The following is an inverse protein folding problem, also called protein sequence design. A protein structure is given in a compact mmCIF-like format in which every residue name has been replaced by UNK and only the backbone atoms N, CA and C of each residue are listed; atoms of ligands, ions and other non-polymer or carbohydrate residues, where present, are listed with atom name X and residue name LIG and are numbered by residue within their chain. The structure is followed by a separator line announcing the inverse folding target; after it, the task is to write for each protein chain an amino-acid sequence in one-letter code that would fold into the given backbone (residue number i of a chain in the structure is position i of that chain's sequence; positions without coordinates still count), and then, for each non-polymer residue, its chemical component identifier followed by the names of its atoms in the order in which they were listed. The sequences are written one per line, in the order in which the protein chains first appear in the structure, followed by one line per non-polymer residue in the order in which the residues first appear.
data_IF_643816705179
#
_entry.id   IF_643816705179
#
_cell.length_a   1.000
_cell.length_b   1.000
_cell.length_c   1.000
_cell.angle_alpha   90.00
_cell.angle_beta   90.00
_cell.angle_gamma   90.00
#
_symmetry.space_group_name_H-M   'P 1'
#
loop_
_entity.id
_entity.type
_entity.pdbx_description
1 polymer ?
#
# COMPACT_ATOMS: atom_id res chain seq x y z
N UNK A 1 14.36 -21.18 6.36
CA UNK A 1 13.88 -22.15 5.55
C UNK A 1 12.20 -22.14 6.09
N UNK A 2 12.10 -22.07 7.44
CA UNK A 2 10.35 -21.87 7.93
C UNK A 2 9.96 -20.85 7.21
N UNK A 3 10.42 -19.46 7.77
CA UNK A 3 10.47 -18.15 7.44
C UNK A 3 9.72 -18.26 5.86
N UNK A 4 10.52 -18.45 4.96
CA UNK A 4 10.09 -18.15 3.41
C UNK A 4 8.72 -19.14 3.54
N UNK A 5 8.34 -20.20 3.77
CA UNK A 5 7.03 -21.45 3.52
C UNK A 5 6.02 -20.72 4.34
N UNK A 6 6.05 -19.97 5.91
CA UNK A 6 5.31 -19.18 6.10
C UNK A 6 4.67 -17.94 5.65
N UNK A 7 5.74 -17.35 5.09
CA UNK A 7 5.03 -16.00 3.97
C UNK A 7 4.69 -16.32 2.64
N UNK A 8 5.07 -17.76 2.35
CA UNK A 8 3.99 -18.10 1.22
C UNK A 8 2.95 -18.22 1.36
N UNK A 9 2.59 -19.24 2.39
CA UNK A 9 1.34 -19.46 2.94
C UNK A 9 0.32 -18.25 3.14
N UNK A 10 0.71 -16.94 3.88
CA UNK A 10 0.42 -16.58 4.60
C UNK A 10 0.00 -15.31 2.46
N UNK A 11 1.22 -15.67 2.26
CA UNK A 11 0.73 -14.27 0.73
C UNK A 11 -0.62 -14.97 0.29
N UNK A 12 -0.37 -16.34 0.14
CA UNK A 12 -1.50 -17.43 -0.67
C UNK A 12 -3.00 -17.29 -0.21
N UNK A 13 -3.27 -17.11 1.08
CA UNK A 13 -4.12 -16.95 1.98
C UNK A 13 -4.78 -14.83 1.62
N UNK A 14 -4.05 -14.27 1.58
CA UNK A 14 -4.37 -12.55 1.34
C UNK A 14 -4.56 -12.41 -0.06
N UNK A 15 -4.25 -13.36 -1.04
CA UNK A 15 -4.36 -13.66 -2.36
C UNK A 15 -5.38 -13.98 -2.70
N UNK A 16 -6.11 -15.30 -1.90
CA UNK A 16 -6.97 -15.88 -2.20
C UNK A 16 -8.41 -14.91 -1.58
N UNK A 17 -7.97 -14.21 -0.27
CA UNK A 17 -9.41 -13.48 0.13
C UNK A 17 -9.38 -12.26 -0.66
N UNK A 18 -8.09 -11.41 -1.26
CA UNK A 18 -8.30 -10.63 -1.98
C UNK A 18 -9.22 -10.96 -3.40
N UNK A 19 -8.91 -12.00 -4.00
CA UNK A 19 -9.77 -12.60 -5.09
C UNK A 19 -11.22 -12.32 -4.71
N UNK A 20 -11.41 -13.35 -3.19
CA UNK A 20 -12.77 -13.33 -3.39
C UNK A 20 -13.58 -11.86 -2.64
N UNK A 21 -13.41 -11.29 -2.07
CA UNK A 21 -13.57 -9.67 -1.44
C UNK A 21 -13.77 -8.71 -2.61
N UNK A 22 -13.00 -9.10 -4.17
CA UNK A 22 -12.95 -7.61 -4.72
C UNK A 22 -12.93 -6.17 -4.34
N UNK A 23 -11.81 -6.11 -3.39
CA UNK A 23 -11.40 -5.37 -2.12
C UNK A 23 -11.07 -4.24 -3.04
N UNK A 24 -11.54 -3.16 -2.86
CA UNK A 24 -10.59 -1.83 -3.67
C UNK A 24 -11.03 -0.74 -2.60
N UNK A 25 -10.10 0.01 -2.58
CA UNK A 25 -10.33 1.28 -1.39
C UNK A 25 -10.73 2.61 -1.81
N UNK A 26 -10.48 2.41 -3.54
CA UNK A 26 -11.34 3.71 -4.26
C UNK A 26 -12.56 3.40 -3.82
N UNK A 27 -13.22 2.51 -4.31
CA UNK A 27 -14.30 1.62 -4.92
C UNK A 27 -15.43 1.96 -3.04
N UNK A 28 -14.49 1.73 -2.22
CA UNK A 28 -14.86 1.82 -0.89
C UNK A 28 -15.65 2.81 -0.66
N UNK A 29 -14.51 4.35 -0.45
CA UNK A 29 -15.30 5.50 -0.20
C UNK A 29 -16.34 6.14 -1.39
N UNK A 30 -15.95 5.56 -2.15
CA UNK A 30 -17.12 5.87 -3.58
C UNK A 30 -18.31 5.57 -3.22
N UNK A 31 -18.53 4.21 -3.17
CA UNK A 31 -19.73 3.72 -3.39
C UNK A 31 -20.26 4.06 -1.41
N UNK A 32 -19.65 4.05 -0.68
CA UNK A 32 -20.28 4.26 0.76
C UNK A 32 -21.13 5.96 1.00
N UNK A 33 -20.62 7.03 -0.47
CA UNK A 33 -20.66 7.95 -0.61
C UNK A 33 -22.00 8.51 -1.55
N UNK A 34 -22.12 7.60 -2.41
CA UNK A 34 -22.89 7.23 -3.54
C UNK A 34 -24.14 6.75 -2.97
N UNK A 35 -23.42 5.50 -2.64
CA UNK A 35 -24.79 4.11 -2.88
C UNK A 35 -25.33 3.70 -1.48
N UNK A 36 -24.48 4.37 -0.51
CA UNK A 36 -24.48 4.05 0.87
C UNK A 36 -23.92 2.46 1.65
N UNK A 37 -24.11 1.92 0.35
CA UNK A 37 -22.85 0.61 0.48
C UNK A 37 -21.49 0.80 1.38
N UNK A 38 -22.04 -0.25 2.70
CA UNK A 38 -20.84 -0.39 3.68
C UNK A 38 -20.21 -1.58 3.41
N UNK A 39 -20.51 -2.87 2.82
CA UNK A 39 -19.61 -3.54 2.35
C UNK A 39 -18.13 -3.48 2.16
N UNK A 40 -17.93 -2.75 1.40
CA UNK A 40 -16.59 -2.68 0.73
C UNK A 40 -16.16 -1.72 2.07
N UNK A 41 -16.44 -0.76 2.68
CA UNK A 41 -15.80 -0.33 3.29
C UNK A 41 -15.41 -0.88 5.02
N UNK A 42 -16.40 -1.84 5.14
CA UNK A 42 -15.96 -2.30 6.02
C UNK A 42 -14.49 -3.44 5.94
N UNK A 43 -14.41 -3.71 4.63
CA UNK A 43 -13.02 -4.57 5.09
C UNK A 43 -11.88 -3.16 4.77
N UNK A 44 -12.00 -2.24 4.13
CA UNK A 44 -11.17 -1.14 4.82
C UNK A 44 -10.72 -0.41 5.71
N UNK A 45 -11.71 -0.23 6.64
CA UNK A 45 -11.57 -0.59 8.18
C UNK A 45 -11.11 -1.47 8.69
N UNK A 46 -11.49 -2.94 8.20
CA UNK A 46 -10.87 -4.16 8.75
C UNK A 46 -9.56 -4.32 8.47
N UNK A 47 -8.86 -3.62 7.76
CA UNK A 47 -7.27 -3.79 7.12
C UNK A 47 -6.69 -2.84 8.17
N UNK A 48 -7.48 -1.30 8.32
CA UNK A 48 -6.54 -0.69 9.30
C UNK A 48 -6.67 -1.19 10.72
N UNK A 49 -7.90 -1.61 11.09
CA UNK A 49 -8.00 -2.33 12.74
C UNK A 49 -6.90 -3.59 12.39
N UNK A 50 -6.70 -4.66 11.58
CA UNK A 50 -6.38 -5.97 11.93
C UNK A 50 -4.99 -5.35 11.58
N UNK A 51 -4.20 -4.22 10.86
CA UNK A 51 -2.74 -4.09 10.88
C UNK A 51 -2.55 -3.47 12.63
N UNK A 52 -3.32 -2.48 13.25
CA UNK A 52 -3.20 -1.96 14.61
C UNK A 52 -3.06 -3.01 15.26
N UNK A 53 -3.71 -3.80 15.50
CA UNK A 53 -3.68 -4.96 16.12
C UNK A 53 -3.17 -6.13 16.02
N UNK A 54 -2.55 -6.56 15.09
CA UNK A 54 -1.80 -7.44 14.58
C UNK A 54 0.19 -6.66 14.78
N UNK A 55 0.07 -5.53 14.70
CA UNK A 55 0.94 -5.09 15.42
C UNK A 55 0.99 -5.13 16.55
N UNK A 56 0.38 -4.38 17.83
CA UNK A 56 -0.07 -4.41 18.81
C UNK A 56 0.28 -5.96 19.50
N UNK A 57 0.04 -7.22 18.57
CA UNK A 57 0.10 -8.56 18.77
C UNK A 57 1.60 -9.10 18.87
N UNK A 58 2.31 -8.43 17.99
CA UNK A 58 3.69 -8.71 17.51
C UNK A 58 4.26 -8.33 18.63
N UNK A 59 4.20 -7.14 19.12
CA UNK A 59 5.04 -6.37 20.16
C UNK A 59 4.41 -7.30 21.33
N UNK A 60 3.24 -7.67 21.72
CA UNK A 60 3.69 -8.42 22.78
C UNK A 60 4.26 -9.67 22.93
N UNK A 61 4.52 -10.36 21.75
CA UNK A 61 5.19 -11.52 21.29
C UNK A 61 6.75 -11.40 21.47
N UNK A 62 6.87 -10.21 21.63
CA UNK A 62 7.94 -10.17 21.97
C UNK A 62 9.03 -10.05 20.53
N UNK A 63 8.17 -9.37 19.37
CA UNK A 63 9.18 -8.49 18.27
C UNK A 63 8.81 -7.31 18.28
N UNK A 64 10.00 -6.47 18.75
CA UNK A 64 9.94 -5.25 18.26
C UNK A 64 10.72 -4.60 16.94
N UNK A 65 9.51 -4.44 16.35
CA UNK A 65 9.88 -3.32 14.81
C UNK A 65 10.21 -1.68 15.71
N UNK A 66 11.41 -1.34 15.15
CA UNK A 66 12.04 -0.16 15.89
C UNK A 66 11.28 0.57 15.19
N UNK A 67 10.20 1.82 15.56
CA UNK A 67 9.26 3.20 15.11
C UNK A 67 8.09 2.89 14.65
N UNK A 68 7.70 1.81 14.83
CA UNK A 68 5.77 1.86 14.35
C UNK A 68 5.08 1.68 15.46
N UNK A 69 3.75 2.65 16.27
CA UNK A 69 3.25 2.91 14.75
C UNK A 69 2.98 4.34 14.52
N UNK A 70 3.64 5.27 15.33
CA UNK A 70 3.85 6.65 14.78
C UNK A 70 4.73 7.07 14.85
N UNK A 71 6.04 5.88 13.59
CA UNK A 71 7.24 6.51 13.32
C UNK A 71 7.03 7.60 12.27
N UNK A 72 5.83 8.80 12.16
CA UNK A 72 6.04 10.22 11.39
C UNK A 72 7.51 9.98 12.16
N UNK A 73 8.46 10.02 11.30
CA UNK A 73 9.63 10.70 11.58
C UNK A 73 9.62 12.13 11.01
N UNK A 74 8.60 13.17 11.51
CA UNK A 74 8.39 14.33 11.59
C UNK A 74 9.60 15.52 12.32
N UNK A 75 10.82 14.52 11.90
CA UNK A 75 12.06 15.31 12.22
C UNK A 75 12.72 16.53 11.16
N UNK A 76 12.03 16.19 10.11
CA UNK A 76 12.14 17.22 8.60
C UNK A 76 10.87 17.21 7.98
N UNK A 77 11.00 19.00 7.75
CA UNK A 77 9.36 19.73 6.86
C UNK A 77 10.05 19.21 5.52
N UNK A 78 11.00 19.08 5.34
CA UNK A 78 11.12 18.03 3.38
C UNK A 78 10.66 16.56 3.47
N UNK A 79 10.63 15.63 4.64
CA UNK A 79 9.78 15.01 4.13
C UNK A 79 8.27 14.67 4.40
N UNK A 80 7.88 15.41 5.31
CA UNK A 80 6.40 15.77 5.09
C UNK A 80 5.93 16.24 3.70
N UNK A 81 6.44 17.18 3.61
CA UNK A 81 6.07 17.80 1.65
C UNK A 81 6.04 16.86 0.67
N UNK A 82 7.58 15.93 0.86
CA UNK A 82 7.50 15.17 -0.05
C UNK A 82 6.31 14.02 -0.31
N UNK A 83 6.06 13.33 1.19
CA UNK A 83 4.87 12.94 1.40
C UNK A 83 3.39 13.29 0.97
N UNK A 84 3.28 14.27 1.48
CA UNK A 84 2.11 15.10 0.93
C UNK A 84 1.76 15.03 -0.64
N UNK A 85 2.94 15.55 -1.28
CA UNK A 85 2.93 15.13 -3.00
C UNK A 85 2.97 14.18 -3.73
N UNK A 86 4.08 13.49 -2.85
CA UNK A 86 3.68 11.86 -3.44
C UNK A 86 2.43 11.32 -3.32
N UNK A 87 1.80 11.61 -2.07
CA UNK A 87 0.59 11.35 -1.46
C UNK A 87 -0.73 11.13 -2.66
N UNK A 88 -0.62 12.64 -2.75
CA UNK A 88 -1.32 13.55 -4.03
C UNK A 88 -1.51 12.66 -5.01
N UNK A 89 -0.13 12.43 -5.88
CA UNK A 89 0.23 11.97 -6.87
C UNK A 89 -0.09 10.62 -7.31
N UNK A 90 -0.03 9.91 -6.28
CA UNK A 90 0.11 8.49 -6.16
C UNK A 90 -1.68 8.11 -5.96
N UNK A 91 -2.62 9.21 -5.59
CA UNK A 91 -4.02 9.39 -5.92
C UNK A 91 -4.59 9.53 -6.51
N UNK A 92 -3.91 10.11 -7.68
CA UNK A 92 -4.17 10.78 -9.09
C UNK A 92 -4.37 9.92 -9.99
N UNK A 93 -2.95 9.23 -10.11
CA UNK A 93 -2.79 8.33 -10.85
C UNK A 93 -3.53 6.99 -10.70
N UNK A 94 -3.50 6.86 -9.69
CA UNK A 94 -4.50 5.37 -9.19
C UNK A 94 -5.93 5.46 -9.56
N UNK A 95 -6.52 6.55 -9.40
CA UNK A 95 -7.70 6.85 -9.74
C UNK A 95 -7.71 6.61 -11.24
N UNK A 96 -6.70 7.76 -12.35
CA UNK A 96 -6.35 7.07 -13.72
C UNK A 96 -6.97 5.77 -14.05
N UNK A 97 -5.85 4.63 -13.35
CA UNK A 97 -5.71 3.71 -13.59
C UNK A 97 -6.88 2.26 -13.05
N UNK A 98 -8.09 3.15 -12.71
CA UNK A 98 -9.11 2.00 -12.01
C UNK A 98 -8.90 1.49 -10.61
N UNK A 99 -7.90 1.58 -10.14
CA UNK A 99 -7.26 0.77 -9.49
C UNK A 99 -6.10 1.05 -8.28
N UNK A 100 -6.60 0.20 -7.26
CA UNK A 100 -4.93 0.20 -6.38
C UNK A 100 -4.26 -0.46 -6.77
N UNK A 101 -3.23 -0.57 -6.14
CA UNK A 101 -1.87 -1.47 -6.72
C UNK A 101 -2.42 -2.96 -6.21
N UNK A 102 -2.38 -3.19 -5.19
CA UNK A 102 -3.53 -4.34 -4.26
C UNK A 102 -3.96 -5.12 -5.19
N UNK A 103 -5.37 -4.38 -6.29
CA UNK A 103 -6.10 -4.80 -6.91
C UNK A 103 -5.69 -5.00 -8.21
N UNK A 104 -4.79 -4.28 -8.81
CA UNK A 104 -4.03 -4.67 -10.13
C UNK A 104 -3.53 -6.10 -10.19
N UNK A 105 -2.40 -6.31 -8.82
CA UNK A 105 -2.29 -7.66 -8.76
C UNK A 105 -3.31 -8.64 -8.42
N UNK A 106 -4.50 -8.40 -8.08
CA UNK A 106 -5.39 -9.51 -7.78
C UNK A 106 -5.46 -9.50 -10.08
N UNK A 107 -6.13 -8.50 -10.31
CA UNK A 107 -6.88 -8.41 -11.61
C UNK A 107 -5.81 -9.30 -12.61
N UNK A 108 -4.25 -8.86 -12.71
CA UNK A 108 -3.13 -9.98 -12.99
C UNK A 108 -3.39 -11.03 -12.86
N UNK A 109 -3.73 -11.30 -11.67
CA UNK A 109 -3.51 -13.11 -11.41
C UNK A 109 -4.89 -13.55 -11.91
N UNK A 110 -6.36 -12.80 -12.00
CA UNK A 110 -7.62 -13.53 -12.71
C UNK A 110 -7.11 -13.61 -14.35
N UNK A 111 -5.85 -13.16 -14.76
CA UNK A 111 -5.75 -12.90 -16.40
C UNK A 111 -5.50 -11.97 -17.48
N UNK A 112 -5.99 -10.75 -16.52
CA UNK A 112 -6.64 -9.48 -17.18
C UNK A 112 -4.82 -8.82 -17.59
N UNK A 113 -5.05 -8.96 -19.19
CA UNK A 113 -3.63 -8.78 -19.92
C UNK A 113 -3.63 -7.16 -19.04
N UNK A 114 -4.87 -5.90 -19.28
CA UNK A 114 -4.61 -4.47 -19.09
C UNK A 114 -3.52 -4.50 -17.56
N UNK A 115 -4.39 -5.32 -16.70
CA UNK A 115 -3.55 -5.23 -15.47
C UNK A 115 -1.88 -5.62 -15.52
N UNK A 116 -1.81 -5.87 -16.47
CA UNK A 116 -0.26 -7.03 -16.44
C UNK A 116 0.38 -5.67 -16.94
N UNK A 117 0.24 -5.35 -18.31
CA UNK A 117 0.62 -3.84 -18.30
C UNK A 117 0.84 -3.01 -17.50
N UNK A 118 0.29 -2.40 -16.52
CA UNK A 118 -0.12 -1.47 -15.18
C UNK A 118 0.80 -2.01 -14.54
N UNK A 119 1.35 -3.05 -14.04
CA UNK A 119 2.10 -3.91 -12.85
C UNK A 119 3.58 -3.75 -13.86
N UNK A 120 3.86 -4.40 -14.96
CA UNK A 120 5.16 -4.02 -15.75
C UNK A 120 5.51 -2.44 -15.46
N UNK A 121 4.64 -1.42 -15.92
CA UNK A 121 5.19 0.07 -15.51
C UNK A 121 5.34 0.10 -14.14
N UNK A 122 4.61 -0.50 -13.41
CA UNK A 122 4.56 -0.18 -11.85
C UNK A 122 6.02 -0.53 -11.20
N UNK A 123 6.45 -1.74 -11.41
CA UNK A 123 7.98 -2.21 -11.27
C UNK A 123 8.69 -1.61 -11.93
N UNK A 124 8.66 -0.95 -12.98
CA UNK A 124 9.82 0.15 -13.67
C UNK A 124 9.95 1.41 -12.87
N UNK A 125 8.70 1.80 -12.92
CA UNK A 125 8.52 2.79 -11.89
C UNK A 125 9.22 2.65 -10.12
N UNK A 126 9.00 1.69 -10.08
CA UNK A 126 9.75 1.67 -8.13
C UNK A 126 11.47 1.39 -8.81
N UNK A 127 11.96 0.52 -9.64
CA UNK A 127 13.33 0.33 -10.00
C UNK A 127 13.55 1.66 -10.50
N UNK A 128 13.11 2.86 -10.98
CA UNK A 128 13.59 3.95 -11.50
C UNK A 128 13.38 4.90 -10.46
N UNK A 129 12.57 4.92 -9.60
CA UNK A 129 12.40 5.75 -8.37
C UNK A 129 13.64 5.39 -7.71
N UNK A 130 13.71 4.50 -7.17
CA UNK A 130 14.67 3.58 -6.36
C UNK A 130 16.40 4.37 -6.76
N UNK A 131 16.87 4.31 -7.77
CA UNK A 131 18.08 4.80 -8.64
C UNK A 131 18.30 5.75 -8.72
N UNK A 132 16.82 7.05 -9.06
CA UNK A 132 16.88 8.28 -9.29
C UNK A 132 16.79 9.18 -8.29
N UNK A 133 15.38 8.84 -7.58
CA UNK A 133 14.39 9.50 -6.97
C UNK A 133 15.02 9.68 -5.85
N UNK A 134 15.80 8.52 -5.15
CA UNK A 134 16.18 8.74 -3.82
C UNK A 134 17.07 9.59 -3.21
N UNK A 135 18.23 9.37 -4.30
CA UNK A 135 19.90 10.27 -4.45
C UNK A 135 18.73 11.89 -4.42
N UNK A 136 18.03 11.83 -5.14
CA UNK A 136 17.63 13.64 -5.13
C UNK A 136 16.58 13.90 -3.81
N UNK A 137 16.06 13.17 -3.66
CA UNK A 137 15.46 13.60 -2.49
C UNK A 137 16.29 13.63 -1.04
N UNK A 138 17.92 12.57 -0.68
CA UNK A 138 18.53 12.86 0.01
C UNK A 138 19.39 14.43 -0.19
N UNK A 139 19.35 14.59 -1.42
CA UNK A 139 19.96 16.03 -1.88
C UNK A 139 19.25 17.38 -1.62
N UNK A 140 17.93 17.18 -1.25
CA UNK A 140 17.05 17.73 -1.15
C UNK A 140 16.49 18.33 0.68
N UNK A 141 16.85 16.90 1.40
CA UNK A 141 16.78 16.85 2.71
C UNK A 141 17.67 17.60 3.47
N UNK A 142 19.23 17.50 2.46
CA UNK A 142 20.32 18.06 2.80
C UNK A 142 20.07 19.64 2.64
N UNK A 143 19.16 20.13 2.10
CA UNK A 143 19.05 21.57 1.74
C UNK A 143 17.67 21.70 2.74
N UNK A 144 17.01 21.27 3.24
CA UNK A 144 16.25 21.68 4.08
C UNK A 144 15.98 21.26 5.69
N UNK A 145 16.99 20.67 6.00
CA UNK A 145 17.35 20.00 7.08
C UNK A 145 18.25 21.34 7.68
#
# INVERSE_FOLDING_TARGET
MIASLATLGVGILIGYMGQRSKFCTVSGIRDYLMLKDSYRLKGLLGIIAGGAIGYTAFRFLGGDIPNFPLGIGIESKGILIASIIGGAGMGFFSVFAEGCPFRQHVMAAEGKTSALFYLLGFYIGIVYFNIVTVKWLELLLRFTG
#
